data_IF_951766647488
#
_entry.id   IF_951766647488
#
_cell.length_a   1.000
_cell.length_b   1.000
_cell.length_c   1.000
_cell.angle_alpha   90.00
_cell.angle_beta   90.00
_cell.angle_gamma   90.00
#
_symmetry.space_group_name_H-M   'P 1'
#
loop_
_entity.id
_entity.type
_entity.pdbx_description
1 polymer ?
#
# COMPACT_ATOMS: atom_id res chain seq x y z
N UNK A 1 10.45 14.12 6.02
CA UNK A 1 10.46 14.06 4.24
C UNK A 1 10.48 15.32 4.11
N UNK A 2 11.45 15.62 2.75
CA UNK A 2 11.12 16.83 2.10
C UNK A 2 10.35 16.93 0.99
N UNK A 3 10.35 15.33 0.10
CA UNK A 3 9.71 15.14 -1.13
C UNK A 3 9.70 13.79 -1.60
N UNK A 4 8.85 13.46 -2.19
CA UNK A 4 8.69 11.99 -2.55
C UNK A 4 8.08 11.92 -4.32
N UNK A 5 8.64 10.80 -4.35
CA UNK A 5 8.61 10.63 -6.17
C UNK A 5 7.56 9.62 -6.22
N UNK A 6 5.94 9.85 -6.86
CA UNK A 6 5.31 8.64 -7.02
C UNK A 6 5.20 8.46 -8.84
N UNK A 7 5.11 7.80 -8.96
CA UNK A 7 5.15 7.07 -10.74
C UNK A 7 3.65 7.67 -10.79
N UNK A 8 3.06 8.89 -11.54
CA UNK A 8 1.25 9.11 -11.80
C UNK A 8 0.38 7.80 -12.20
N UNK A 9 1.11 6.94 -12.81
CA UNK A 9 -0.41 5.60 -13.12
C UNK A 9 -0.76 5.18 -11.60
N UNK A 10 0.40 5.37 -10.36
CA UNK A 10 -0.23 5.11 -9.11
C UNK A 10 -0.89 5.69 -8.20
N UNK A 11 -1.84 6.88 -8.66
CA UNK A 11 -2.43 7.99 -8.45
C UNK A 11 -4.05 7.96 -9.16
N UNK A 12 -4.59 7.40 -7.98
CA UNK A 12 -6.56 7.48 -8.47
C UNK A 12 -6.94 8.85 -7.71
N UNK A 13 -7.37 9.89 -8.52
CA UNK A 13 -7.93 10.99 -7.84
C UNK A 13 -6.94 11.78 -7.61
N UNK A 14 -5.75 11.97 -7.19
CA UNK A 14 -4.53 12.45 -6.94
C UNK A 14 -4.40 11.85 -5.50
N UNK A 15 -4.55 10.71 -5.07
CA UNK A 15 -4.78 9.86 -4.05
C UNK A 15 -3.41 8.66 -4.41
N UNK A 16 -2.87 8.44 -3.79
CA UNK A 16 -2.47 7.44 -3.71
C UNK A 16 -2.43 5.63 -3.75
N UNK A 17 -2.52 4.62 -4.59
CA UNK A 17 -3.37 3.33 -5.26
C UNK A 17 -2.45 2.75 -4.27
N UNK A 18 -2.39 2.93 -2.89
CA UNK A 18 -1.83 1.57 -2.30
C UNK A 18 -1.99 -0.02 -2.78
N UNK A 19 -3.48 -0.53 -3.02
CA UNK A 19 -3.58 -1.70 -3.52
C UNK A 19 -3.32 -2.32 -4.52
N UNK A 20 -2.84 -0.97 -5.53
CA UNK A 20 -2.44 -1.73 -7.06
C UNK A 20 -0.99 -1.89 -7.41
N UNK A 21 -0.64 -0.87 -6.28
CA UNK A 21 0.62 -0.30 -6.66
C UNK A 21 2.41 -1.21 -6.39
N UNK A 22 1.30 -2.88 -5.75
CA UNK A 22 2.28 -3.97 -6.22
C UNK A 22 3.19 -3.99 -4.38
N UNK A 23 3.11 -3.31 -3.77
CA UNK A 23 4.15 -3.60 -2.60
C UNK A 23 4.42 -4.74 -1.99
N UNK A 24 5.22 -4.85 -1.50
CA UNK A 24 6.22 -6.35 -0.96
C UNK A 24 6.45 -5.87 0.51
N UNK A 25 5.52 -6.58 1.13
CA UNK A 25 5.75 -6.81 2.87
C UNK A 25 7.34 -8.00 3.37
N UNK A 26 7.95 -7.55 4.37
CA UNK A 26 8.37 -8.92 4.56
C UNK A 26 7.99 -9.40 6.20
N UNK A 27 7.94 -10.38 5.54
CA UNK A 27 7.48 -11.71 6.41
C UNK A 27 8.69 -12.11 7.78
N UNK A 28 8.08 -13.09 8.48
CA UNK A 28 8.89 -13.33 9.68
C UNK A 28 10.03 -14.21 9.44
N UNK A 29 9.78 -15.26 8.52
CA UNK A 29 10.79 -16.33 7.57
C UNK A 29 12.40 -16.17 7.15
N UNK A 30 12.85 -16.22 6.85
CA UNK A 30 14.10 -16.39 6.54
C UNK A 30 14.00 -15.66 4.69
N UNK A 31 13.30 -16.16 4.13
CA UNK A 31 12.49 -15.83 3.00
C UNK A 31 11.34 -15.33 2.61
N UNK A 32 10.26 -15.38 3.53
CA UNK A 32 8.78 -14.81 3.84
C UNK A 32 8.79 -13.46 3.17
N UNK A 33 8.06 -13.24 2.26
CA UNK A 33 7.26 -11.91 1.52
C UNK A 33 5.75 -12.05 1.35
N UNK A 34 5.41 -11.26 1.65
CA UNK A 34 3.98 -10.65 1.01
C UNK A 34 3.47 -9.49 0.54
N UNK A 35 2.33 -9.97 -0.99
CA UNK A 35 1.50 -8.61 -1.13
C UNK A 35 0.56 -8.16 -0.62
N UNK A 36 0.44 -6.92 -0.78
CA UNK A 36 -1.30 -6.29 -0.95
C UNK A 36 -1.91 -5.99 -1.86
N UNK A 37 -3.02 -6.36 -1.88
CA UNK A 37 -4.13 -6.40 -2.82
C UNK A 37 -5.22 -5.65 -2.77
N UNK A 38 -6.25 -5.03 -3.27
CA UNK A 38 -7.43 -4.61 -3.09
C UNK A 38 -8.38 -5.75 -2.54
N UNK A 39 -7.77 -6.52 -2.36
CA UNK A 39 -9.11 -7.90 -1.51
C UNK A 39 -8.61 -7.75 -0.12
N UNK A 40 -7.48 -7.43 0.59
CA UNK A 40 -6.69 -7.61 1.71
C UNK A 40 -7.49 -5.80 2.27
N UNK A 41 -8.00 -4.66 1.68
CA UNK A 41 -8.61 -3.14 2.34
C UNK A 41 -9.76 -3.61 3.01
N UNK A 42 -9.61 -2.83 4.16
CA UNK A 42 -10.86 -2.75 5.05
C UNK A 42 -10.66 -1.38 5.86
N UNK A 43 -12.25 -1.04 5.82
CA UNK A 43 -11.89 0.18 6.42
C UNK A 43 -11.91 0.11 8.09
N UNK A 44 -10.87 0.34 8.72
CA UNK A 44 -10.85 0.41 10.02
C UNK A 44 -11.32 1.87 10.97
N UNK A 45 -12.29 2.50 11.31
CA UNK A 45 -12.41 3.81 11.65
C UNK A 45 -12.11 4.43 13.18
N UNK A 46 -11.77 5.30 13.73
CA UNK A 46 -11.27 5.61 14.88
C UNK A 46 -12.68 5.46 15.64
N UNK A 47 -12.86 5.05 16.73
CA UNK A 47 -13.70 4.93 18.03
C UNK A 47 -14.12 6.16 18.52
N UNK A 48 -15.53 6.69 18.64
CA UNK A 48 -15.86 8.06 19.72
C UNK A 48 -15.85 7.60 20.90
#
# INVERSE_FOLDING_TARGET
VVAVHIAQAQLKDGVYDTANAGHILRGGGPADYFTVGPDQLFKLFRPR
#
